data_IF_325440999795
#
_entry.id   IF_325440999795
#
_cell.length_a   1.000
_cell.length_b   1.000
_cell.length_c   1.000
_cell.angle_alpha   90.00
_cell.angle_beta   90.00
_cell.angle_gamma   90.00
#
_symmetry.space_group_name_H-M   'P 1'
#
loop_
_entity.id
_entity.type
_entity.pdbx_description
1 polymer ?
#
# COMPACT_ATOMS: atom_id res chain seq x y z
N UNK A 1 -9.50 16.89 2.57
CA UNK A 1 -9.53 16.06 0.55
C UNK A 1 -9.47 14.80 1.58
N UNK A 2 -8.60 14.13 2.07
CA UNK A 2 -8.82 12.88 2.28
C UNK A 2 -9.81 12.02 3.63
N UNK A 3 -10.54 12.45 2.98
CA UNK A 3 -11.42 12.24 3.82
C UNK A 3 -12.04 11.59 4.61
N UNK A 4 -12.55 10.19 4.06
CA UNK A 4 -13.28 9.22 4.78
C UNK A 4 -11.96 8.11 4.99
N UNK A 5 -11.55 8.19 6.44
CA UNK A 5 -10.76 7.27 6.88
C UNK A 5 -10.90 5.57 6.24
N UNK A 6 -12.14 4.88 6.26
CA UNK A 6 -12.32 3.63 5.81
C UNK A 6 -11.85 3.21 4.17
N UNK A 7 -11.95 4.18 3.49
CA UNK A 7 -11.90 4.39 2.20
C UNK A 7 -10.51 5.19 1.91
N UNK A 8 -10.36 5.88 2.84
CA UNK A 8 -8.91 6.66 2.83
C UNK A 8 -7.49 6.32 2.54
N UNK A 9 -7.99 5.14 3.68
CA UNK A 9 -6.37 4.08 3.96
C UNK A 9 -6.29 3.53 3.01
N UNK A 10 -7.08 2.86 2.18
CA UNK A 10 -6.36 2.04 1.40
C UNK A 10 -6.12 2.43 -0.18
N UNK A 11 -6.71 4.11 -0.23
CA UNK A 11 -6.52 4.96 -1.10
C UNK A 11 -5.11 5.28 -0.60
N UNK A 12 -4.97 5.66 0.39
CA UNK A 12 -3.55 6.05 0.65
C UNK A 12 -2.41 5.19 0.56
N UNK A 13 -2.66 3.50 1.29
CA UNK A 13 -1.70 2.55 0.49
C UNK A 13 -1.38 2.77 -0.88
N UNK A 14 -2.64 2.53 -1.70
CA UNK A 14 -2.08 2.30 -3.18
C UNK A 14 -1.34 3.26 -3.47
N UNK A 15 -1.47 5.02 -3.55
CA UNK A 15 -0.90 5.98 -3.63
C UNK A 15 0.30 5.90 -2.93
N UNK A 16 0.87 5.52 -2.11
CA UNK A 16 2.44 5.12 -1.20
C UNK A 16 3.12 4.13 -2.05
N UNK A 17 2.40 3.01 -2.42
CA UNK A 17 2.78 1.83 -3.16
C UNK A 17 3.23 2.24 -4.56
N UNK A 18 2.71 2.98 -5.09
CA UNK A 18 2.94 4.35 -6.37
C UNK A 18 3.76 4.64 -6.28
N UNK A 19 3.71 5.18 -5.10
CA UNK A 19 5.15 6.56 -5.35
C UNK A 19 5.88 6.21 -4.87
N UNK A 20 6.40 4.72 -4.26
CA UNK A 20 7.87 4.10 -3.69
C UNK A 20 8.07 2.91 -4.75
N UNK A 21 7.08 2.88 -6.32
CA UNK A 21 7.49 2.31 -7.46
C UNK A 21 8.12 3.15 -8.11
N UNK A 22 7.87 4.31 -8.23
CA UNK A 22 8.71 5.28 -9.13
C UNK A 22 9.82 5.59 -8.47
N UNK A 23 10.12 5.54 -7.19
CA UNK A 23 11.01 6.01 -6.30
C UNK A 23 12.46 4.78 -6.64
N UNK A 24 11.43 3.95 -6.60
CA UNK A 24 12.42 2.45 -7.03
C UNK A 24 13.07 2.63 -8.22
N UNK A 25 12.47 2.80 -9.59
CA UNK A 25 13.27 3.13 -10.63
C UNK A 25 14.33 4.39 -10.57
N UNK A 26 13.91 5.33 -10.30
CA UNK A 26 14.80 6.24 -9.86
C UNK A 26 16.19 6.16 -9.06
N UNK A 27 15.90 5.44 -7.66
CA UNK A 27 17.04 4.94 -7.07
C UNK A 27 18.07 3.91 -7.69
N UNK A 28 17.46 2.73 -9.08
CA UNK A 28 17.86 1.76 -9.02
C UNK A 28 18.73 2.67 -10.79
N UNK A 29 18.09 3.59 -11.28
CA UNK A 29 18.99 4.58 -12.57
C UNK A 29 20.40 4.84 -11.79
N UNK A 30 20.04 5.31 -10.89
CA UNK A 30 21.74 5.57 -10.07
C UNK A 30 21.77 4.91 -9.78
N UNK A 31 21.68 3.38 -9.73
CA UNK A 31 22.73 2.84 -8.95
C UNK A 31 23.00 2.50 -7.05
N UNK A 32 21.63 3.12 -6.94
CA UNK A 32 21.80 3.53 -5.20
C UNK A 32 21.26 2.18 -4.48
N UNK A 33 22.20 1.09 -4.55
CA UNK A 33 21.89 -0.19 -4.40
C UNK A 33 20.56 -0.36 -2.75
N UNK A 34 21.28 0.08 -2.12
CA UNK A 34 21.26 0.25 -0.74
C UNK A 34 19.51 0.70 -0.23
N UNK A 35 19.19 2.16 -1.02
CA UNK A 35 18.42 2.78 -1.54
C UNK A 35 16.93 1.81 -2.16
N UNK A 36 17.44 1.34 -3.10
CA UNK A 36 16.46 0.27 -3.85
C UNK A 36 15.70 -0.66 -2.74
N UNK A 37 17.03 -1.58 -2.21
CA UNK A 37 16.71 -2.45 -1.37
C UNK A 37 15.27 -1.92 -0.44
N UNK A 38 15.68 -0.57 0.80
CA UNK A 38 15.05 -0.46 1.04
C UNK A 38 13.67 0.12 0.93
N UNK A 39 13.64 1.13 -0.61
CA UNK A 39 12.11 0.67 -1.00
C UNK A 39 11.50 0.18 -1.44
N UNK A 40 12.19 -0.95 -2.26
CA UNK A 40 11.38 -2.39 -2.43
C UNK A 40 10.70 -2.95 -0.97
N UNK A 41 11.66 -3.28 0.14
CA UNK A 41 10.82 -3.73 1.38
C UNK A 41 9.73 -2.55 1.57
N UNK A 42 9.90 -1.29 1.34
CA UNK A 42 9.05 -0.84 1.74
C UNK A 42 7.65 -1.03 1.13
N UNK A 43 7.75 -1.36 -0.22
CA UNK A 43 6.56 -1.75 -1.15
C UNK A 43 5.95 -2.99 -0.59
N UNK A 44 7.28 -3.86 -0.35
CA UNK A 44 6.46 -5.50 0.01
C UNK A 44 5.71 -5.05 1.38
N UNK A 45 6.05 -4.07 2.56
CA UNK A 45 5.08 -3.72 3.40
C UNK A 45 3.60 -3.10 3.27
N UNK A 46 4.09 -2.47 1.94
CA UNK A 46 2.89 -1.49 1.39
C UNK A 46 1.61 -2.55 0.89
N UNK A 47 2.14 -3.42 0.31
CA UNK A 47 1.15 -4.36 -0.70
C UNK A 47 0.55 -5.26 0.74
N UNK A 48 1.59 -5.92 1.52
CA UNK A 48 0.76 -6.50 2.80
C UNK A 48 -0.34 -5.74 3.73
N UNK A 49 0.00 -4.55 4.02
CA UNK A 49 -1.06 -3.44 4.41
C UNK A 49 -2.28 -3.67 3.68
N UNK A 50 -2.08 -2.96 2.54
CA UNK A 50 -3.17 -2.73 1.27
C UNK A 50 -4.41 -4.67 1.40
N UNK A 51 -3.62 -5.61 1.56
CA UNK A 51 -4.37 -6.81 1.65
C UNK A 51 -5.01 -6.65 2.86
N UNK A 52 -4.35 -6.62 3.76
CA UNK A 52 -4.81 -6.61 4.98
C UNK A 52 -6.00 -5.63 5.56
N UNK A 53 -5.81 -4.62 4.87
CA UNK A 53 -6.81 -3.70 4.49
C UNK A 53 -8.04 -4.14 3.99
N UNK A 54 -8.03 -4.97 3.00
CA UNK A 54 -8.99 -5.26 1.62
C UNK A 54 -9.82 -6.50 2.71
N UNK A 55 -8.86 -7.13 3.40
CA UNK A 55 -9.26 -8.38 3.79
C UNK A 55 -10.33 -7.90 5.06
N UNK A 56 -9.34 -7.17 5.64
CA UNK A 56 -10.85 -6.45 6.66
C UNK A 56 -12.22 -6.30 6.43
N UNK A 57 -11.98 -5.80 5.27
CA UNK A 57 -13.10 -4.89 4.80
C UNK A 57 -14.36 -5.82 4.19
N UNK A 58 -13.90 -6.85 3.61
CA UNK A 58 -14.46 -8.00 2.92
C UNK A 58 -14.98 -9.05 4.28
N UNK A 59 -14.30 -9.09 5.10
CA UNK A 59 -15.10 -9.29 6.41
C UNK A 59 -16.03 -8.55 7.06
N UNK A 60 -15.58 -7.15 7.17
CA UNK A 60 -16.62 -6.68 7.76
C UNK A 60 -18.41 -6.67 7.01
N UNK A 61 -18.18 -6.96 5.77
CA UNK A 61 -19.17 -6.77 4.73
C UNK A 61 -20.14 -7.80 4.60
N UNK A 62 -19.21 -9.27 4.96
CA UNK A 62 -19.54 -10.69 5.09
C UNK A 62 -20.45 -10.61 6.39
N UNK A 63 -19.92 -9.93 7.41
CA UNK A 63 -20.75 -10.01 8.41
C UNK A 63 -22.64 -9.46 8.74
N UNK A 64 -22.01 -8.26 8.01
CA UNK A 64 -23.03 -7.46 7.51
C UNK A 64 -24.12 -8.48 6.69
N UNK A 65 -23.95 -8.71 5.66
CA UNK A 65 -24.48 -9.33 5.16
C UNK A 65 -25.31 -10.97 5.57
N UNK A 66 -24.74 -11.10 6.41
CA UNK A 66 -25.34 -12.61 7.43
C UNK A 66 -25.94 -12.52 8.28
N UNK A 67 -25.82 -11.01 8.77
CA UNK A 67 -27.55 -10.30 9.25
C UNK A 67 -28.20 -10.26 9.06
#
# INVERSE_FOLDING_TARGET
PMNNPSQGRAQTLEYIESMLQQLSMLARAEHLDMIVYFVEMACVECSDALRDEKMRSLAVQKRNSAA
#
